data_IF_439458568055
#
_entry.id   IF_439458568055
#
_cell.length_a   1.000
_cell.length_b   1.000
_cell.length_c   1.000
_cell.angle_alpha   90.00
_cell.angle_beta   90.00
_cell.angle_gamma   90.00
#
_symmetry.space_group_name_H-M   'P 1'
#
loop_
_entity.id
_entity.type
_entity.pdbx_description
1 polymer ?
#
# COMPACT_ATOMS: atom_id res chain seq x y z
N UNK A 1 11.45 10.31 2.12
CA UNK A 1 9.69 10.56 2.56
C UNK A 1 9.32 11.26 1.56
N UNK A 2 7.88 10.87 0.98
CA UNK A 2 7.03 12.13 0.62
C UNK A 2 6.53 12.94 1.36
N UNK A 3 6.89 14.42 1.41
CA UNK A 3 6.31 15.58 2.43
C UNK A 3 5.01 15.98 2.08
N UNK A 4 3.93 15.58 1.00
CA UNK A 4 2.68 16.04 1.11
C UNK A 4 1.79 14.46 0.58
N UNK A 5 0.78 14.56 0.27
CA UNK A 5 -0.46 13.85 0.35
C UNK A 5 -0.27 13.68 -1.46
N UNK A 6 -0.06 14.71 -2.18
CA UNK A 6 0.29 14.80 -3.81
C UNK A 6 1.55 14.04 -4.08
N UNK A 7 2.48 14.06 -3.09
CA UNK A 7 3.62 12.92 -3.69
C UNK A 7 3.06 11.70 -3.81
N UNK A 8 2.78 11.40 -1.94
CA UNK A 8 2.15 9.81 -1.94
C UNK A 8 0.92 9.73 -3.43
N UNK A 9 0.44 10.03 -2.73
CA UNK A 9 -0.46 10.28 -4.75
C UNK A 9 0.30 9.85 -6.23
N UNK A 10 1.11 10.73 -6.12
CA UNK A 10 1.92 10.38 -7.70
C UNK A 10 3.05 9.43 -7.73
N UNK A 11 2.90 9.21 -6.35
CA UNK A 11 4.15 7.47 -6.14
C UNK A 11 2.65 6.35 -6.54
N UNK A 12 1.72 6.36 -6.25
CA UNK A 12 0.93 5.72 -6.20
C UNK A 12 0.42 5.44 -7.72
N UNK A 13 0.30 6.29 -8.41
CA UNK A 13 -0.30 6.66 -9.81
C UNK A 13 1.32 5.82 -10.55
N UNK A 14 1.95 6.27 -10.71
CA UNK A 14 2.73 5.41 -10.92
C UNK A 14 3.19 3.57 -10.90
N UNK A 15 2.62 3.76 -9.84
CA UNK A 15 2.45 2.17 -9.55
C UNK A 15 0.88 1.18 -9.87
N UNK A 16 0.24 1.94 -10.64
CA UNK A 16 -1.11 1.12 -10.87
C UNK A 16 -0.92 0.15 -11.76
N UNK A 17 -1.81 -0.90 -10.84
CA UNK A 17 -1.93 -1.98 -11.54
C UNK A 17 -0.94 -3.39 -11.18
N UNK A 18 0.03 -2.68 -10.33
CA UNK A 18 1.19 -3.43 -9.70
C UNK A 18 0.69 -3.91 -8.09
N UNK A 19 1.45 -5.25 -8.01
CA UNK A 19 1.07 -5.80 -6.89
C UNK A 19 2.12 -5.47 -5.94
N UNK A 20 1.42 -5.48 -4.96
CA UNK A 20 1.93 -4.94 -3.31
C UNK A 20 1.52 -5.15 -1.93
N UNK A 21 2.08 -5.00 -1.17
CA UNK A 21 2.03 -6.18 0.21
C UNK A 21 1.08 -4.67 0.83
N UNK A 22 0.17 -4.73 1.80
CA UNK A 22 -0.58 -3.87 2.35
C UNK A 22 -0.04 -4.44 4.29
N UNK A 23 -0.07 -3.48 5.48
CA UNK A 23 0.22 -3.39 6.08
C UNK A 23 -0.71 -2.55 7.29
N UNK A 24 -1.22 -2.77 7.66
CA UNK A 24 -2.70 -2.08 8.23
C UNK A 24 -2.49 -2.07 9.59
N UNK A 25 -2.68 -1.28 10.39
CA UNK A 25 -2.84 -0.87 12.11
C UNK A 25 -4.06 -1.39 12.38
N UNK A 26 -4.59 -2.34 12.58
CA UNK A 26 -6.11 -3.14 12.97
C UNK A 26 -6.53 -2.87 14.33
N UNK A 27 -5.75 -2.23 15.22
CA UNK A 27 -5.95 -1.57 16.52
C UNK A 27 -5.19 -2.19 17.73
N UNK A 28 -5.22 -2.79 19.00
CA UNK A 28 -4.20 -2.88 19.99
C UNK A 28 -3.85 -4.02 19.87
N UNK A 29 -2.21 -3.92 19.37
CA UNK A 29 -1.29 -5.29 19.24
C UNK A 29 -1.67 -6.09 17.61
N UNK A 30 -3.01 -5.25 17.26
CA UNK A 30 -2.89 -6.76 15.60
C UNK A 30 -2.87 -5.44 14.62
N UNK A 31 -1.48 -5.88 14.08
CA UNK A 31 -0.97 -5.58 12.69
C UNK A 31 -2.05 -6.26 11.39
N UNK A 32 -2.48 -6.06 10.39
CA UNK A 32 -2.88 -6.77 9.43
C UNK A 32 -1.97 -7.00 8.46
N UNK A 33 -1.68 -7.87 7.30
CA UNK A 33 -1.01 -8.16 6.44
C UNK A 33 -1.50 -8.43 5.20
N UNK A 34 -1.65 -7.99 4.30
CA UNK A 34 -2.33 -8.57 3.16
C UNK A 34 -1.36 -8.47 1.78
N UNK A 35 -1.69 -9.21 0.72
CA UNK A 35 -1.24 -9.00 -0.61
C UNK A 35 -2.43 -8.80 -1.25
N UNK A 36 -1.91 -7.92 -2.54
CA UNK A 36 -2.91 -7.37 -3.34
C UNK A 36 -2.23 -6.90 -4.60
N UNK A 37 -3.08 -5.87 -5.81
CA UNK A 37 -2.74 -5.25 -7.11
C UNK A 37 -3.48 -3.66 -6.61
N UNK A 38 -2.62 -2.97 -6.91
CA UNK A 38 -3.38 -1.66 -6.99
C UNK A 38 -3.62 -1.51 -8.10
N UNK A 39 -5.31 -1.18 -8.17
CA UNK A 39 -6.28 -1.06 -9.43
C UNK A 39 -6.50 0.37 -9.55
N UNK A 40 -6.48 0.81 -8.76
CA UNK A 40 -7.62 2.35 -8.93
C UNK A 40 -6.78 3.73 -7.97
N UNK A 41 -6.65 5.18 -8.22
CA UNK A 41 -6.33 5.84 -7.56
C UNK A 41 -7.01 7.48 -7.99
N UNK A 42 -7.85 7.80 -6.82
CA UNK A 42 -9.03 8.88 -6.96
C UNK A 42 -8.17 9.92 -6.01
N UNK A 43 -9.02 11.54 -6.14
CA UNK A 43 -8.42 11.87 -5.54
C UNK A 43 -8.09 12.19 -3.93
N UNK A 44 -8.71 11.09 -2.75
CA UNK A 44 -8.66 11.29 -1.77
C UNK A 44 -8.00 9.47 -1.31
N UNK A 45 -8.32 8.87 -1.85
CA UNK A 45 -8.02 7.28 -2.12
C UNK A 45 -7.85 6.91 -2.94
N UNK A 46 -7.07 5.54 -2.70
CA UNK A 46 -6.77 4.39 -3.41
C UNK A 46 -7.08 3.24 -3.00
N UNK A 47 -7.41 2.18 -4.30
CA UNK A 47 -8.18 0.76 -4.28
C UNK A 47 -7.47 -0.10 -4.90
N UNK A 48 -7.18 -0.82 -3.68
CA UNK A 48 -6.36 -2.27 -3.70
C UNK A 48 -7.16 -3.49 -3.95
N UNK A 49 -6.89 -4.50 -5.44
CA UNK A 49 -8.19 -5.50 -4.73
C UNK A 49 -7.24 -6.72 -4.33
N UNK A 50 -7.46 -7.37 -3.43
CA UNK A 50 -6.85 -8.25 -2.61
C UNK A 50 -6.97 -9.73 -3.39
N UNK A 51 -5.67 -10.60 -2.74
CA UNK A 51 -5.58 -12.07 -3.28
C UNK A 51 -7.25 -12.41 -2.56
N UNK A 52 -8.21 -13.11 -3.20
CA UNK A 52 -8.83 -14.12 -2.30
C UNK A 52 -8.55 -15.34 -2.01
N UNK A 53 -7.56 -15.83 -2.16
CA UNK A 53 -6.72 -17.06 -1.29
C UNK A 53 -6.63 -17.25 -0.01
N UNK A 54 -7.01 -16.34 0.58
CA UNK A 54 -6.70 -15.82 2.35
C UNK A 54 -7.71 -15.05 2.95
N UNK A 55 -8.39 -14.34 1.70
CA UNK A 55 -9.62 -13.11 2.52
C UNK A 55 -10.69 -12.90 2.02
N UNK A 56 -12.01 -13.03 2.61
CA UNK A 56 -13.45 -13.27 1.98
C UNK A 56 -13.79 -11.80 1.50
N UNK A 57 -13.06 -10.61 1.26
CA UNK A 57 -12.96 -9.22 1.00
C UNK A 57 -11.94 -9.52 0.17
N UNK A 58 -12.33 -9.06 -1.56
CA UNK A 58 -11.95 -8.87 -2.42
C UNK A 58 -10.99 -7.60 -2.73
N UNK A 59 -12.10 -6.67 -2.33
CA UNK A 59 -11.38 -5.11 -2.17
C UNK A 59 -11.18 -3.85 -1.18
N UNK A 60 -10.35 -3.25 -0.96
CA UNK A 60 -10.36 -2.39 0.29
C UNK A 60 -9.88 -1.05 -0.67
N UNK A 61 -10.46 -0.18 0.18
CA UNK A 61 -10.30 1.37 -0.40
C UNK A 61 -9.03 2.08 1.37
N UNK A 62 -8.14 2.48 0.80
CA UNK A 62 -7.52 3.11 1.71
C UNK A 62 -7.11 5.01 1.51
N UNK A 63 -6.81 6.18 2.52
CA UNK A 63 -6.67 7.04 2.28
C UNK A 63 -5.17 7.76 2.01
N UNK A 64 -4.98 8.15 1.22
CA UNK A 64 -3.03 8.83 1.16
C UNK A 64 -2.70 9.55 2.85
N UNK A 65 -3.83 9.46 3.78
CA UNK A 65 -3.71 10.75 4.85
C UNK A 65 -2.93 8.93 5.79
N UNK A 66 -3.41 8.05 5.51
CA UNK A 66 -3.37 6.64 6.37
C UNK A 66 -1.92 6.23 6.06
N UNK A 67 -1.47 6.36 4.85
CA UNK A 67 0.15 6.50 4.49
C UNK A 67 0.83 7.20 5.39
N UNK A 68 0.34 8.23 5.09
CA UNK A 68 0.91 9.49 5.82
C UNK A 68 0.98 9.47 7.09
N UNK A 69 0.35 9.06 7.93
CA UNK A 69 -0.15 8.81 9.56
C UNK A 69 0.37 7.42 9.66
N UNK A 70 0.85 6.55 9.01
CA UNK A 70 1.97 5.17 9.47
C UNK A 70 0.74 3.84 9.89
N UNK A 71 -0.96 4.66 9.09
CA UNK A 71 -1.70 3.32 9.36
C UNK A 71 -1.49 2.64 8.64
N UNK A 72 -1.01 2.40 7.50
CA UNK A 72 -1.17 1.43 6.14
C UNK A 72 -0.09 1.66 5.88
N UNK A 73 0.91 0.97 5.83
CA UNK A 73 2.25 0.68 5.56
C UNK A 73 1.95 -0.13 3.46
N UNK A 74 2.41 0.46 2.74
CA UNK A 74 2.85 -0.20 1.46
C UNK A 74 3.60 -0.69 0.65
N UNK A 75 4.19 -1.63 0.30
CA UNK A 75 5.29 -2.49 -0.29
C UNK A 75 5.05 -2.95 -1.50
N UNK A 76 5.11 -2.13 -2.70
CA UNK A 76 5.55 -2.65 -4.07
C UNK A 76 6.49 -4.01 -4.54
N UNK A 77 5.99 -4.78 -4.75
CA UNK A 77 7.21 -5.75 -5.12
C UNK A 77 8.37 -5.57 -5.68
N UNK A 78 8.06 -5.00 -7.38
CA UNK A 78 9.18 -3.85 -7.86
C UNK A 78 10.09 -3.30 -6.48
N UNK A 79 9.97 -2.61 -5.83
CA UNK A 79 10.80 -2.22 -4.89
C UNK A 79 11.82 -3.33 -4.26
N UNK A 80 11.60 -4.41 -4.31
CA UNK A 80 12.57 -5.36 -4.02
C UNK A 80 13.61 -5.61 -4.60
N UNK A 81 13.58 -5.33 -6.17
CA UNK A 81 14.90 -5.07 -6.77
C UNK A 81 15.68 -4.11 -6.19
N UNK A 82 15.48 -3.04 -5.72
CA UNK A 82 15.94 -1.55 -5.39
C UNK A 82 16.30 -1.08 -4.08
N UNK A 83 15.87 -1.97 -3.49
CA UNK A 83 16.03 -2.32 -1.41
C UNK A 83 17.35 -2.74 -0.77
N UNK A 84 17.87 -3.82 -1.76
CA UNK A 84 19.33 -4.83 -1.64
C UNK A 84 20.82 -3.99 -1.70
N UNK A 85 21.05 -2.93 -0.68
CA UNK A 85 22.34 -2.03 -0.94
C UNK A 85 22.27 -1.86 0.87
N UNK A 86 22.56 -2.52 1.71
CA UNK A 86 23.01 -2.08 3.00
C UNK A 86 23.05 -3.34 3.52
N UNK A 87 23.92 -4.67 3.74
CA UNK A 87 24.42 -5.07 4.62
C UNK A 87 26.14 -5.23 4.60
N UNK A 88 26.84 -4.42 5.27
CA UNK A 88 28.29 -4.90 5.28
C UNK A 88 28.28 -4.78 6.79
#
# INVERSE_FOLDING_TARGET
>A
MPKTLADIKKSLDCHLGRRLQLKANGGRKKTIERAGILRETYRAVFVVDLDQDDNAIERVSYSYTDILTEAVEITFDDEVATGVAAAK
#
